data_IF_056985462442
#
_entry.id   IF_056985462442
#
_cell.length_a   1.000
_cell.length_b   1.000
_cell.length_c   1.000
_cell.angle_alpha   90.00
_cell.angle_beta   90.00
_cell.angle_gamma   90.00
#
_symmetry.space_group_name_H-M   'P 1'
#
loop_
_entity.id
_entity.type
_entity.pdbx_description
1 polymer ?
#
# COMPACT_ATOMS: atom_id res chain seq x y z
N UNK A 1 25.94 -7.97 31.09
CA UNK A 1 25.10 -6.92 30.70
C UNK A 1 24.92 -7.00 28.94
N UNK A 2 23.84 -7.19 28.89
CA UNK A 2 23.06 -7.64 27.42
C UNK A 2 22.53 -6.44 26.70
N UNK A 3 23.28 -5.68 26.08
CA UNK A 3 22.27 -4.37 25.81
C UNK A 3 21.96 -4.66 24.92
N UNK A 4 20.25 -4.32 25.52
CA UNK A 4 18.53 -4.40 24.74
C UNK A 4 19.13 -3.81 23.28
N UNK A 5 19.41 -4.54 22.52
CA UNK A 5 19.16 -3.47 21.21
C UNK A 5 17.43 -3.60 21.26
N UNK A 6 17.36 -2.46 21.62
CA UNK A 6 15.95 -1.32 21.57
C UNK A 6 15.88 -1.34 20.06
N UNK A 7 15.15 -2.14 19.31
CA UNK A 7 14.98 -1.52 17.96
C UNK A 7 14.08 -0.19 18.00
N UNK A 8 14.17 0.42 17.40
CA UNK A 8 13.46 1.69 17.77
C UNK A 8 12.54 1.64 16.39
N UNK A 9 11.57 1.11 16.94
CA UNK A 9 10.35 1.34 15.98
C UNK A 9 10.60 2.77 14.96
N UNK A 10 10.36 2.93 14.34
CA UNK A 10 10.04 3.99 13.39
C UNK A 10 8.62 4.72 14.02
N UNK A 11 9.09 6.26 13.86
CA UNK A 11 7.68 6.93 14.42
C UNK A 11 6.91 6.67 13.58
N UNK A 12 5.50 7.29 14.34
CA UNK A 12 3.89 7.24 13.00
C UNK A 12 4.61 8.37 11.77
N UNK A 13 5.10 9.56 12.11
CA UNK A 13 5.64 10.12 10.86
C UNK A 13 6.53 9.93 9.91
N UNK A 14 7.48 8.88 10.58
CA UNK A 14 8.26 8.58 8.99
C UNK A 14 7.76 7.27 8.98
N UNK A 15 6.69 6.67 9.26
CA UNK A 15 6.25 5.02 9.14
C UNK A 15 4.82 5.86 7.93
N UNK A 16 4.81 7.22 8.01
CA UNK A 16 3.27 7.27 7.23
C UNK A 16 4.32 7.85 5.53
N UNK A 17 5.11 8.92 5.83
CA UNK A 17 6.35 9.46 4.96
C UNK A 17 6.60 8.34 4.13
N UNK A 18 6.96 7.01 4.46
CA UNK A 18 7.69 6.22 3.80
C UNK A 18 7.19 5.13 2.87
N UNK A 19 5.39 4.85 3.47
CA UNK A 19 4.41 4.72 3.28
C UNK A 19 3.60 5.97 1.52
N UNK A 20 3.77 6.91 1.98
CA UNK A 20 3.34 7.64 1.18
C UNK A 20 4.30 7.73 -0.41
N UNK A 21 5.52 7.48 0.04
CA UNK A 21 6.44 7.23 -0.85
C UNK A 21 6.11 6.12 -1.61
N UNK A 22 6.41 4.87 -0.77
CA UNK A 22 6.08 3.81 -1.75
C UNK A 22 4.98 3.75 -2.28
N UNK A 23 3.45 4.40 -2.25
CA UNK A 23 2.36 4.49 -2.64
C UNK A 23 2.47 5.48 -3.92
N UNK A 24 3.37 6.31 -3.44
CA UNK A 24 3.74 7.65 -4.93
C UNK A 24 4.49 6.59 -6.00
N UNK A 25 5.39 5.95 -5.73
CA UNK A 25 6.56 5.34 -6.52
C UNK A 25 5.41 4.55 -7.36
N UNK A 26 4.75 3.31 -6.53
CA UNK A 26 4.17 2.30 -7.31
C UNK A 26 2.89 2.95 -8.20
N UNK A 27 2.46 4.10 -7.93
CA UNK A 27 1.25 4.61 -8.94
C UNK A 27 1.68 5.22 -9.86
N UNK A 28 3.02 5.68 -10.06
CA UNK A 28 4.10 6.28 -11.17
C UNK A 28 4.30 5.11 -12.25
N UNK A 29 4.95 3.91 -11.36
CA UNK A 29 4.93 2.61 -12.00
C UNK A 29 3.74 1.90 -12.64
N UNK A 30 2.89 1.80 -11.93
CA UNK A 30 1.78 1.64 -12.87
C UNK A 30 1.08 2.29 -14.15
N UNK A 31 1.16 3.81 -13.80
CA UNK A 31 0.84 5.07 -14.98
C UNK A 31 1.16 4.55 -16.21
N UNK A 32 3.20 4.22 -15.84
CA UNK A 32 3.95 4.41 -17.16
C UNK A 32 4.48 2.87 -17.34
N UNK A 33 4.31 2.17 -16.27
CA UNK A 33 4.10 0.38 -17.19
C UNK A 33 3.08 -0.08 -17.06
N UNK A 34 1.93 0.42 -17.21
CA UNK A 34 0.91 -0.35 -17.17
C UNK A 34 0.90 -1.58 -17.74
N UNK A 35 1.39 -1.83 -19.85
CA UNK A 35 1.30 -2.84 -20.54
C UNK A 35 2.25 -3.95 -20.03
N UNK A 36 3.77 -3.50 -19.64
CA UNK A 36 4.54 -4.88 -19.31
C UNK A 36 3.97 -5.19 -17.92
N UNK A 37 3.34 -4.75 -17.03
CA UNK A 37 3.10 -5.31 -15.69
C UNK A 37 1.43 -5.80 -16.10
N UNK A 38 0.70 -5.62 -16.83
CA UNK A 38 -0.40 -6.48 -17.39
C UNK A 38 0.22 -7.51 -17.76
N UNK A 39 0.75 -7.86 -18.70
CA UNK A 39 1.70 -8.71 -18.97
C UNK A 39 2.45 -9.78 -18.26
N UNK A 40 2.96 -9.35 -17.38
CA UNK A 40 3.66 -9.96 -16.16
C UNK A 40 2.29 -10.62 -14.88
N UNK A 41 1.09 -9.80 -15.37
CA UNK A 41 0.05 -10.22 -14.21
C UNK A 41 -1.21 -11.43 -15.22
N UNK A 42 -1.17 -11.91 -16.66
CA UNK A 42 -1.85 -12.44 -16.99
C UNK A 42 -1.08 -12.78 -18.55
N UNK A 43 -1.07 -13.98 -18.91
CA UNK A 43 -0.57 -14.39 -20.24
C UNK A 43 -2.13 -14.52 -21.53
N UNK A 44 -3.11 -13.57 -20.95
CA UNK A 44 -4.59 -13.80 -21.80
C UNK A 44 -4.60 -12.55 -21.72
N UNK A 45 -5.78 -11.85 -22.57
CA UNK A 45 -6.99 -10.74 -22.96
C UNK A 45 -7.59 -10.81 -21.75
N UNK A 46 -7.66 -9.70 -20.73
CA UNK A 46 -8.16 -9.80 -19.71
C UNK A 46 -8.79 -8.37 -20.03
N UNK A 47 -10.27 -8.46 -19.77
CA UNK A 47 -11.30 -7.40 -19.77
C UNK A 47 -12.22 -7.32 -19.02
N UNK A 48 -12.26 -6.05 -18.15
CA UNK A 48 -13.50 -6.31 -17.31
C UNK A 48 -13.94 -4.60 -17.34
N UNK A 49 -15.08 -4.65 -17.02
CA UNK A 49 -16.35 -3.57 -17.16
C UNK A 49 -15.77 -2.48 -18.23
N UNK A 50 -15.59 -3.27 -19.72
CA UNK A 50 -15.09 -2.89 -20.86
C UNK A 50 -13.33 -1.93 -21.16
N UNK A 51 -12.77 -2.31 -20.08
CA UNK A 51 -11.63 -1.66 -19.87
C UNK A 51 -10.57 -2.78 -19.67
N UNK A 52 -9.65 -2.58 -21.13
CA UNK A 52 -8.37 -3.27 -20.71
C UNK A 52 -7.40 -3.45 -19.60
N UNK A 53 -6.65 -4.37 -18.96
CA UNK A 53 -6.30 -4.43 -17.88
C UNK A 53 -4.90 -3.54 -17.97
N UNK A 54 -4.36 -3.26 -18.74
CA UNK A 54 -3.24 -1.92 -18.63
C UNK A 54 -4.41 -0.87 -18.13
N UNK A 55 -5.45 -0.26 -18.82
CA UNK A 55 -6.39 0.86 -18.76
C UNK A 55 -6.62 0.68 -17.36
N UNK A 56 -7.18 -0.55 -16.59
CA UNK A 56 -7.02 -0.74 -15.21
C UNK A 56 -6.04 -0.29 -14.42
N UNK A 57 -4.86 -0.63 -15.10
CA UNK A 57 -3.51 -0.86 -14.18
C UNK A 57 -3.26 1.24 -13.89
N UNK A 58 -3.48 1.65 -15.06
CA UNK A 58 -3.53 3.45 -15.74
C UNK A 58 -4.25 3.80 -14.16
N UNK A 59 -5.44 3.50 -14.36
CA UNK A 59 -6.99 4.12 -13.36
C UNK A 59 -6.11 3.71 -12.23
N UNK A 60 -5.99 2.53 -11.57
CA UNK A 60 -5.59 1.55 -10.36
C UNK A 60 -4.08 3.00 -9.85
N UNK A 61 -3.05 2.83 -10.78
CA UNK A 61 -1.98 4.04 -10.86
C UNK A 61 -2.31 5.47 -10.45
N UNK A 62 -3.31 5.70 -11.11
CA UNK A 62 -3.48 7.38 -10.45
C UNK A 62 -3.93 7.13 -9.30
N UNK A 63 -5.11 6.15 -8.66
CA UNK A 63 -5.79 6.15 -7.48
C UNK A 63 -4.66 5.81 -6.30
N UNK A 64 -3.31 5.20 -6.49
CA UNK A 64 -2.78 5.23 -5.83
C UNK A 64 -2.00 6.44 -5.45
N UNK A 65 -1.34 6.65 -6.71
CA UNK A 65 -0.34 8.08 -6.54
C UNK A 65 -0.68 9.18 -5.50
N UNK A 66 -2.28 9.45 -5.61
CA UNK A 66 -3.37 10.41 -5.01
C UNK A 66 -3.16 9.94 -3.73
N UNK A 67 -3.59 8.52 -3.63
CA UNK A 67 -3.48 8.04 -1.83
C UNK A 67 -1.94 8.44 -1.06
N UNK A 68 -0.68 8.38 -2.18
CA UNK A 68 0.02 8.65 -1.42
C UNK A 68 0.46 10.13 -1.16
N UNK A 69 -0.21 10.91 -2.11
CA UNK A 69 0.04 12.41 -2.00
C UNK A 69 -0.77 12.67 -0.38
N UNK A 70 -2.12 11.78 -0.48
CA UNK A 70 -2.49 12.08 0.69
C UNK A 70 -2.37 11.75 1.88
N UNK A 71 -1.49 10.75 2.12
CA UNK A 71 -0.89 9.71 3.28
C UNK A 71 0.35 10.87 3.26
N UNK A 72 1.42 11.70 2.48
CA UNK A 72 2.01 12.52 2.60
C UNK A 72 1.61 13.93 3.32
N UNK A 73 0.69 14.33 2.69
CA UNK A 73 -0.46 15.65 3.44
C UNK A 73 -0.57 15.30 4.98
N UNK A 74 -1.33 14.25 5.18
CA UNK A 74 -1.88 13.82 6.82
C UNK A 74 -0.25 13.56 7.28
N UNK A 75 0.97 13.19 7.15
CA UNK A 75 2.75 13.07 7.61
C UNK A 75 2.53 14.60 8.03
N UNK A 76 2.33 15.17 7.04
CA UNK A 76 3.38 16.63 7.23
C UNK A 76 2.09 17.72 8.26
N UNK A 77 0.94 17.36 8.62
CA UNK A 77 0.56 18.32 9.66
C UNK A 77 0.55 18.06 11.03
N UNK A 78 1.02 18.96 11.55
CA UNK A 78 0.94 18.58 13.47
C UNK A 78 0.06 19.54 14.25
N UNK A 79 -0.80 18.61 14.94
CA UNK A 79 -0.98 17.61 15.10
C UNK A 79 -1.53 16.61 14.07
N UNK A 80 -0.62 15.41 14.14
CA UNK A 80 -0.99 14.24 13.47
C UNK A 80 -2.37 13.92 13.69
N UNK A 81 -3.46 13.56 12.71
CA UNK A 81 -4.71 13.18 13.16
C UNK A 81 -4.89 12.00 12.95
N UNK A 82 -5.55 11.38 14.25
CA UNK A 82 -5.55 10.19 14.54
C UNK A 82 -6.82 9.24 13.44
N UNK A 83 -7.73 10.18 13.08
CA UNK A 83 -8.93 9.63 12.34
C UNK A 83 -8.55 9.63 10.93
N UNK A 84 -7.37 10.41 10.29
CA UNK A 84 -6.44 10.18 8.80
C UNK A 84 -5.70 9.00 8.70
N UNK A 85 -5.16 8.85 9.91
CA UNK A 85 -4.43 7.56 10.16
C UNK A 85 -5.42 6.37 9.63
N UNK A 86 -6.36 6.47 10.62
CA UNK A 86 -7.51 5.40 10.57
C UNK A 86 -7.50 4.98 9.54
N UNK A 87 -8.21 5.71 8.25
CA UNK A 87 -8.24 5.91 7.31
C UNK A 87 -7.32 5.43 6.37
N UNK A 88 -6.51 5.63 6.40
CA UNK A 88 -4.95 5.15 5.79
C UNK A 88 -4.89 3.64 5.42
N UNK A 89 -5.45 3.11 7.29
CA UNK A 89 -5.09 1.79 7.62
C UNK A 89 -6.13 1.31 6.59
N UNK A 90 -7.84 1.60 6.62
CA UNK A 90 -8.53 1.36 6.15
C UNK A 90 -8.46 0.93 4.99
N UNK A 91 -7.61 1.87 4.05
CA UNK A 91 -7.31 1.50 2.61
C UNK A 91 -6.16 0.20 2.16
N UNK A 92 -5.46 0.23 3.43
CA UNK A 92 -4.19 -0.85 3.41
C UNK A 92 -5.16 -2.19 4.05
N UNK A 93 -6.23 -2.13 4.89
CA UNK A 93 -6.62 -3.61 4.68
C UNK A 93 -7.74 -3.89 3.36
N UNK A 94 -8.35 -2.30 2.71
CA UNK A 94 -8.73 -2.99 1.20
C UNK A 94 -7.73 -3.87 0.19
N UNK A 95 -6.68 -3.04 0.31
CA UNK A 95 -5.69 -3.42 -0.54
C UNK A 95 -5.22 -5.17 -0.51
N UNK A 96 -5.36 -5.66 1.22
CA UNK A 96 -4.51 -6.57 1.56
C UNK A 96 -5.87 -7.82 0.93
N UNK A 97 -7.27 -7.58 1.27
CA UNK A 97 -8.22 -8.29 1.12
C UNK A 97 -8.53 -8.49 -0.30
N UNK A 98 -8.17 -7.57 -1.15
CA UNK A 98 -8.21 -7.56 -2.78
C UNK A 98 -7.37 -8.30 -3.42
N UNK A 99 -5.84 -8.13 -2.52
CA UNK A 99 -5.14 -8.83 -2.78
C UNK A 99 -5.32 -10.48 -2.57
N UNK A 100 -5.64 -11.02 -1.81
CA UNK A 100 -6.10 -12.76 -0.93
C UNK A 100 -7.37 -13.13 -2.54
N UNK A 101 -8.10 -11.82 -2.50
CA UNK A 101 -9.20 -12.29 -3.09
C UNK A 101 -8.86 -12.19 -5.01
N UNK A 102 -7.69 -11.92 -5.24
CA UNK A 102 -7.17 -11.99 -6.50
C UNK A 102 -6.17 -13.23 -6.89
N UNK A 103 -5.52 -13.27 -5.64
CA UNK A 103 -4.82 -15.01 -5.45
C UNK A 103 -5.84 -15.66 -5.54
N UNK A 104 -6.85 -15.54 -5.23
CA UNK A 104 -7.26 -17.10 -4.66
C UNK A 104 -8.84 -17.66 -5.89
N UNK A 105 -9.17 -16.27 -6.15
CA UNK A 105 -10.46 -15.99 -7.09
C UNK A 105 -10.24 -16.44 -8.95
N UNK A 106 -8.83 -15.49 -8.93
CA UNK A 106 -8.51 -15.53 -10.35
C UNK A 106 -6.73 -16.54 -10.67
N UNK A 107 -6.59 -17.45 -9.74
CA UNK A 107 -5.77 -18.35 -9.74
C UNK A 107 -5.25 -18.99 -11.06
N UNK A 108 -6.65 -19.22 -11.78
CA UNK A 108 -5.74 -20.01 -12.84
C UNK A 108 -5.85 -18.86 -14.01
N UNK A 109 -5.79 -17.71 -14.19
CA UNK A 109 -5.68 -16.27 -14.81
C UNK A 109 -4.37 -15.42 -14.62
N UNK A 110 -4.02 -15.54 -13.45
CA UNK A 110 -2.48 -15.46 -12.84
C UNK A 110 -1.39 -16.24 -13.56
N UNK A 111 -0.55 -15.55 -13.72
CA UNK A 111 1.00 -16.04 -14.20
C UNK A 111 1.73 -15.88 -12.79
N UNK A 112 2.53 -17.21 -12.42
CA UNK A 112 3.60 -17.47 -11.53
C UNK A 112 3.84 -15.62 -10.90
N UNK A 113 4.46 -15.37 -11.93
CA UNK A 113 5.37 -14.28 -11.86
C UNK A 113 4.13 -13.03 -11.32
N UNK A 114 2.69 -12.73 -11.88
CA UNK A 114 1.86 -11.75 -11.23
C UNK A 114 1.17 -12.62 -9.72
N UNK A 115 1.46 -13.78 -9.45
CA UNK A 115 1.21 -13.73 -8.21
C UNK A 115 2.38 -13.30 -7.09
N UNK A 116 3.43 -13.66 -7.68
CA UNK A 116 4.88 -13.68 -6.95
C UNK A 116 4.45 -11.78 -6.34
N UNK A 117 4.42 -10.85 -7.69
CA UNK A 117 3.93 -9.47 -7.39
C UNK A 117 3.02 -8.84 -6.57
N UNK A 118 1.41 -9.55 -6.79
CA UNK A 118 0.66 -9.00 -5.91
C UNK A 118 0.63 -9.78 -4.41
N UNK A 119 1.28 -10.98 -4.27
CA UNK A 119 1.94 -11.12 -2.91
C UNK A 119 2.94 -10.53 -2.20
N UNK A 120 3.68 -10.55 -2.87
CA UNK A 120 4.85 -9.20 -2.41
C UNK A 120 4.56 -7.73 -2.23
N UNK A 121 3.47 -6.74 -2.88
CA UNK A 121 3.16 -6.29 -2.58
C UNK A 121 1.80 -6.17 -1.52
N UNK A 122 1.50 -6.96 -0.79
CA UNK A 122 0.48 -7.27 -0.05
C UNK A 122 1.26 -7.40 1.29
N UNK A 123 2.34 -8.00 1.25
CA UNK A 123 3.45 -8.07 2.27
C UNK A 123 3.71 -6.76 2.86
N UNK A 124 4.10 -6.11 1.84
CA UNK A 124 4.68 -4.84 1.89
C UNK A 124 3.74 -3.41 2.76
N UNK A 125 2.39 -3.76 1.90
CA UNK A 125 1.31 -3.15 2.57
C UNK A 125 0.76 -3.36 3.84
N UNK A 126 0.60 -4.55 4.30
CA UNK A 126 0.66 -5.30 5.61
C UNK A 126 1.53 -4.82 6.92
N UNK A 127 2.82 -4.58 6.40
CA UNK A 127 4.15 -3.98 7.13
C UNK A 127 3.91 -2.67 7.64
N UNK A 128 3.22 -1.58 6.18
CA UNK A 128 3.27 -0.47 6.81
C UNK A 128 1.57 -0.63 7.59
N UNK A 129 1.11 -1.30 7.29
CA UNK A 129 0.03 -1.10 8.14
C UNK A 129 0.32 -1.38 9.99
N UNK A 130 1.20 -2.42 9.68
CA UNK A 130 1.46 -2.69 11.25
C UNK A 130 2.23 -1.57 12.18
N UNK A 131 2.81 -1.04 11.42
CA UNK A 131 4.03 0.03 12.43
C UNK A 131 3.36 1.69 12.08
N UNK A 132 1.94 1.44 11.39
CA UNK A 132 1.40 2.73 11.50
C UNK A 132 0.11 2.28 12.77
N UNK A 133 -0.70 0.96 13.01
CA UNK A 133 -1.31 0.84 14.02
C UNK A 133 -0.39 0.96 15.38
N UNK A 134 1.07 0.52 15.34
CA UNK A 134 1.94 1.33 16.66
C UNK A 134 2.27 2.32 16.87
N UNK A 135 2.54 3.08 15.73
CA UNK A 135 2.51 4.46 15.68
C UNK A 135 1.69 5.23 16.28
N UNK A 136 0.66 5.57 15.86
CA UNK A 136 -1.25 5.59 16.19
C UNK A 136 -1.06 5.30 17.87
N UNK A 137 -0.91 4.06 18.08
CA UNK A 137 -1.17 3.68 19.87
C UNK A 137 0.04 4.48 20.77
N UNK A 138 1.03 4.49 20.37
CA UNK A 138 2.29 5.18 21.28
C UNK A 138 1.64 6.78 21.21
N UNK A 139 1.35 7.18 20.23
CA UNK A 139 0.66 8.44 19.81
C UNK A 139 -0.43 8.74 20.83
N UNK A 140 -1.32 7.85 21.29
CA UNK A 140 -2.71 7.92 21.97
C UNK A 140 -2.33 7.95 23.48
N UNK A 141 -1.01 7.12 23.43
CA UNK A 141 -0.97 6.52 24.96
C UNK A 141 0.39 7.81 25.57
N UNK A 142 0.76 8.75 24.77
CA UNK A 142 2.16 10.05 25.23
C UNK A 142 0.87 10.93 25.51
N UNK A 143 0.57 11.58 27.41
CA UNK A 143 -0.27 12.45 27.33
C UNK A 143 0.47 13.88 26.45
N UNK A 144 -0.84 14.98 26.06
CA UNK A 144 -0.22 15.98 25.59
C UNK A 144 0.40 16.71 26.64
N UNK A 145 1.45 17.38 27.48
CA UNK A 145 1.89 18.06 28.53
C UNK A 145 1.69 19.94 27.85
#
# INVERSE_FOLDING_TARGET
MLKKVVATTPSLETTLKLDSFACVLSGIILLLASEPIAQLLTSHAFVMFGLTLPQQLEILGIGIFLVGIGVYAVASYRPINAIAVWAIILIEVDWIITSVVLLFSFDSVLTLAGKDLIAASAIAVFTFMILEIYGLKQLQQTPVK
#
